data_IF_154510972145
#
_entry.id   IF_154510972145
#
_cell.length_a   1.000
_cell.length_b   1.000
_cell.length_c   1.000
_cell.angle_alpha   90.00
_cell.angle_beta   90.00
_cell.angle_gamma   90.00
#
_symmetry.space_group_name_H-M   'P 1'
#
loop_
_entity.id
_entity.type
_entity.pdbx_description
1 polymer ?
#
# COMPACT_ATOMS: atom_id res chain seq x y z
N UNK A 1 28.91 -15.64 -65.63
CA UNK A 1 27.02 -15.57 -65.88
C UNK A 1 26.30 -15.78 -65.06
N UNK A 2 25.42 -15.22 -65.25
CA UNK A 2 24.95 -13.51 -65.18
C UNK A 2 24.67 -13.02 -63.69
N UNK A 3 25.26 -11.72 -63.39
CA UNK A 3 23.98 -10.47 -62.54
C UNK A 3 22.86 -10.46 -63.18
N UNK A 4 21.97 -10.11 -62.19
CA UNK A 4 20.65 -9.27 -62.39
C UNK A 4 20.25 -8.36 -60.90
N UNK A 5 19.83 -6.68 -61.01
CA UNK A 5 19.88 -6.15 -60.38
C UNK A 5 18.21 -6.40 -59.89
N UNK A 6 17.52 -5.41 -58.69
CA UNK A 6 16.47 -5.96 -58.56
C UNK A 6 16.01 -4.70 -59.41
N UNK A 7 14.32 -4.83 -59.09
CA UNK A 7 13.25 -3.82 -59.42
C UNK A 7 12.26 -3.45 -58.50
N UNK A 8 12.12 -2.17 -57.27
CA UNK A 8 11.91 -0.93 -57.93
C UNK A 8 10.07 -0.70 -57.66
N UNK A 9 9.94 -0.23 -56.12
CA UNK A 9 8.45 -0.10 -56.13
C UNK A 9 8.05 1.33 -57.33
N UNK A 10 6.41 0.72 -57.59
CA UNK A 10 5.75 2.30 -57.01
C UNK A 10 4.33 1.45 -58.13
N UNK A 11 3.32 2.14 -57.12
CA UNK A 11 1.88 1.72 -57.33
C UNK A 11 1.30 2.22 -58.23
N UNK A 12 -0.35 2.74 -58.66
CA UNK A 12 -1.04 2.69 -57.46
C UNK A 12 -2.46 2.20 -57.77
N UNK A 13 -3.69 1.75 -56.61
CA UNK A 13 -4.66 1.81 -56.82
C UNK A 13 -5.94 1.74 -55.80
N UNK A 14 -6.74 3.03 -55.86
CA UNK A 14 -8.01 3.36 -54.91
C UNK A 14 -9.29 2.12 -55.82
N UNK A 15 -9.71 1.79 -55.01
CA UNK A 15 -11.11 2.44 -54.96
C UNK A 15 -12.38 1.00 -53.83
N UNK A 16 -13.33 1.97 -53.16
CA UNK A 16 -14.58 1.44 -53.07
C UNK A 16 -14.90 0.40 -52.05
N UNK A 17 -14.87 0.76 -50.76
CA UNK A 17 -16.17 0.53 -50.13
C UNK A 17 -17.38 -0.93 -50.45
N UNK A 18 -17.53 -1.65 -49.21
CA UNK A 18 -18.66 -2.07 -48.51
C UNK A 18 -18.96 -1.73 -47.71
N UNK A 19 -20.02 -1.62 -47.24
CA UNK A 19 -20.78 -1.27 -45.56
C UNK A 19 -21.10 -2.87 -44.90
N UNK A 20 -20.39 -3.05 -43.86
CA UNK A 20 -21.03 -4.64 -42.74
C UNK A 20 -21.37 -3.20 -41.48
N UNK A 21 -22.95 -2.89 -41.65
CA UNK A 21 -23.34 -2.31 -40.80
C UNK A 21 -23.50 -4.08 -39.35
N UNK A 22 -23.08 -3.15 -37.85
CA UNK A 22 -23.83 -3.77 -36.87
C UNK A 22 -23.48 -5.25 -36.59
N UNK A 23 -23.04 -5.84 -36.12
CA UNK A 23 -23.06 -6.52 -34.61
C UNK A 23 -22.68 -6.43 -33.88
N UNK A 24 -23.37 -5.41 -32.29
CA UNK A 24 -23.13 -5.75 -30.98
C UNK A 24 -21.90 -6.22 -30.44
N UNK A 25 -21.76 -5.99 -29.98
CA UNK A 25 -20.19 -5.90 -28.81
C UNK A 25 -20.54 -6.21 -27.73
N UNK A 26 -21.93 -6.50 -27.21
CA UNK A 26 -22.65 -6.68 -26.03
C UNK A 26 -22.38 -8.17 -25.50
N UNK A 27 -21.75 -8.81 -26.05
CA UNK A 27 -22.01 -10.36 -25.75
C UNK A 27 -20.54 -11.29 -24.98
N UNK A 28 -19.64 -10.18 -24.98
CA UNK A 28 -18.33 -10.46 -24.41
C UNK A 28 -18.40 -10.25 -22.71
N UNK A 29 -18.72 -8.91 -22.23
CA UNK A 29 -18.61 -7.86 -20.94
C UNK A 29 -19.53 -8.95 -19.98
N UNK A 30 -20.97 -9.76 -20.97
CA UNK A 30 -21.88 -10.06 -20.11
C UNK A 30 -21.50 -12.01 -19.17
N UNK A 31 -20.26 -11.93 -20.06
CA UNK A 31 -19.64 -12.91 -19.22
C UNK A 31 -19.18 -13.47 -18.02
N UNK A 32 -18.20 -11.97 -17.51
CA UNK A 32 -17.45 -12.00 -16.35
C UNK A 32 -18.27 -12.10 -15.23
N UNK A 33 -19.10 -10.84 -15.52
CA UNK A 33 -19.41 -10.57 -13.74
C UNK A 33 -20.55 -11.73 -12.90
N UNK A 34 -20.32 -13.00 -14.47
CA UNK A 34 -21.13 -14.15 -13.51
C UNK A 34 -19.99 -14.98 -12.97
N UNK A 35 -19.16 -14.80 -12.69
CA UNK A 35 -17.81 -15.33 -11.75
C UNK A 35 -17.23 -14.89 -11.44
N UNK A 36 -17.64 -13.70 -10.22
CA UNK A 36 -17.61 -13.17 -9.29
C UNK A 36 -17.94 -13.73 -8.34
N UNK A 37 -16.76 -13.78 -6.74
CA UNK A 37 -16.95 -14.50 -5.70
C UNK A 37 -18.15 -13.67 -5.46
N UNK A 38 -19.48 -14.52 -4.60
CA UNK A 38 -20.36 -14.26 -4.33
C UNK A 38 -20.26 -13.03 -2.84
N UNK A 39 -19.30 -13.22 -2.14
CA UNK A 39 -18.98 -12.08 -1.22
C UNK A 39 -18.73 -10.59 -1.57
N UNK A 40 -17.93 -11.05 -2.78
CA UNK A 40 -17.40 -9.44 -3.14
C UNK A 40 -18.42 -9.02 -4.34
N UNK A 41 -19.33 -9.77 -5.01
CA UNK A 41 -20.98 -9.30 -5.40
C UNK A 41 -21.70 -8.68 -4.74
N UNK A 42 -22.05 -9.14 -3.20
CA UNK A 42 -22.52 -8.50 -2.20
C UNK A 42 -21.62 -7.20 -1.30
N UNK A 43 -20.35 -7.19 -1.41
CA UNK A 43 -20.01 -6.09 -1.57
C UNK A 43 -20.40 -4.59 -2.59
N UNK A 44 -19.93 -5.38 -3.94
CA UNK A 44 -19.62 -4.33 -4.46
C UNK A 44 -22.12 -3.63 -5.16
N UNK A 45 -22.52 -4.76 -4.47
CA UNK A 45 -23.67 -4.38 -5.07
C UNK A 45 -24.53 -3.50 -3.88
N UNK A 46 -24.15 -3.70 -2.38
CA UNK A 46 -23.91 -2.97 -1.20
C UNK A 46 -23.39 -2.00 -1.71
N UNK A 47 -22.07 -1.21 -2.09
CA UNK A 47 -21.62 -0.08 -2.03
C UNK A 47 -22.12 0.78 -3.45
N UNK A 48 -22.63 0.21 -4.26
CA UNK A 48 -23.16 0.58 -5.51
C UNK A 48 -24.97 1.36 -5.03
N UNK A 49 -25.36 0.79 -4.08
CA UNK A 49 -26.52 0.80 -3.52
C UNK A 49 -26.55 2.18 -3.29
N UNK A 50 -25.49 2.43 -2.03
CA UNK A 50 -25.23 3.32 -1.23
C UNK A 50 -24.53 4.80 -2.03
N UNK A 51 -23.79 4.50 -3.32
CA UNK A 51 -23.16 5.55 -3.89
C UNK A 51 -24.18 6.21 -4.46
N UNK A 52 -25.21 4.97 -5.26
CA UNK A 52 -26.05 5.52 -6.10
C UNK A 52 -27.61 5.97 -5.97
N UNK A 53 -27.81 5.55 -4.59
CA UNK A 53 -29.21 6.04 -3.94
C UNK A 53 -29.34 7.65 -4.32
N UNK A 54 -30.66 7.67 -5.17
CA UNK A 54 -31.28 8.82 -5.16
C UNK A 54 -31.63 8.94 -3.77
N UNK A 55 -31.50 10.53 -3.39
CA UNK A 55 -32.62 10.91 -2.20
C UNK A 55 -33.48 10.66 -1.92
N UNK A 56 -33.79 9.43 -1.43
CA UNK A 56 -34.66 8.55 -1.03
C UNK A 56 -34.69 9.03 0.81
N UNK A 57 -36.20 8.75 1.00
CA UNK A 57 -36.37 8.43 2.85
C UNK A 57 -35.13 8.08 3.31
N UNK A 58 -33.98 7.29 2.78
CA UNK A 58 -33.30 6.07 3.64
C UNK A 58 -31.74 7.46 3.68
N UNK A 59 -32.11 8.50 2.24
CA UNK A 59 -30.83 9.28 2.71
C UNK A 59 -31.19 10.17 3.54
N UNK A 60 -32.42 10.76 4.01
CA UNK A 60 -32.98 11.55 4.96
C UNK A 60 -32.61 10.68 6.64
N UNK A 61 -32.58 9.75 6.64
CA UNK A 61 -32.30 8.94 7.78
C UNK A 61 -30.88 8.50 8.11
N UNK A 62 -29.60 9.14 6.81
CA UNK A 62 -28.52 9.03 7.29
C UNK A 62 -27.98 9.87 8.24
N UNK A 63 -27.10 9.41 9.25
CA UNK A 63 -26.02 9.51 10.10
C UNK A 63 -24.82 10.63 9.52
N UNK A 64 -24.73 11.45 10.14
CA UNK A 64 -23.60 12.53 9.40
C UNK A 64 -22.40 11.79 8.85
N UNK A 65 -21.96 11.11 9.35
CA UNK A 65 -20.77 9.97 9.28
C UNK A 65 -21.46 9.49 7.79
N UNK A 66 -22.22 8.65 7.73
CA UNK A 66 -22.33 8.21 6.76
C UNK A 66 -22.84 9.16 5.53
N UNK A 67 -22.96 9.79 5.57
CA UNK A 67 -23.30 10.87 4.45
C UNK A 67 -21.53 11.77 3.90
N UNK A 68 -20.82 11.84 4.77
CA UNK A 68 -19.95 12.15 4.71
C UNK A 68 -18.58 11.11 4.15
N UNK A 69 -18.83 9.74 4.53
CA UNK A 69 -18.20 8.96 3.63
C UNK A 69 -18.46 8.60 2.19
N UNK A 70 -20.23 8.37 1.78
CA UNK A 70 -20.44 8.69 0.43
C UNK A 70 -19.84 9.89 0.07
N UNK A 71 -19.96 11.14 0.50
CA UNK A 71 -19.06 12.32 -0.44
C UNK A 71 -17.86 12.15 -0.46
N UNK A 72 -17.15 12.12 0.64
CA UNK A 72 -16.04 11.72 -0.09
C UNK A 72 -15.18 10.32 -1.08
N UNK A 73 -16.09 9.60 -1.06
CA UNK A 73 -16.35 7.87 -1.49
C UNK A 73 -16.27 8.52 -3.40
N UNK A 74 -17.19 9.37 -3.58
CA UNK A 74 -18.12 10.01 -4.90
C UNK A 74 -16.72 11.25 -5.11
N UNK A 75 -16.40 11.89 -4.66
CA UNK A 75 -14.76 12.90 -4.91
C UNK A 75 -13.45 12.18 -5.34
N UNK A 76 -13.27 11.01 -4.62
CA UNK A 76 -12.62 10.19 -5.10
C UNK A 76 -12.65 9.11 -6.69
N UNK A 77 -13.75 8.97 -6.78
CA UNK A 77 -14.35 8.55 -8.21
C UNK A 77 -14.07 9.92 -9.45
N UNK A 78 -14.74 10.56 -8.92
CA UNK A 78 -14.48 11.92 -9.70
C UNK A 78 -13.11 12.68 -10.08
N UNK A 79 -12.33 13.21 -9.06
CA UNK A 79 -11.39 13.36 -9.04
C UNK A 79 -10.47 12.80 -7.94
N UNK A 80 -9.60 11.76 -8.45
CA UNK A 80 -8.97 10.72 -7.37
C UNK A 80 -7.77 11.29 -6.87
N UNK A 81 -7.98 12.79 -6.61
CA UNK A 81 -6.00 13.43 -6.46
C UNK A 81 -5.87 13.88 -4.78
N UNK A 82 -4.85 12.98 -4.25
CA UNK A 82 -4.87 13.54 -2.86
C UNK A 82 -4.10 14.68 -3.25
N UNK A 83 -4.77 16.05 -2.59
CA UNK A 83 -4.74 17.56 -2.62
C UNK A 83 -4.69 17.79 -1.15
N UNK A 84 -3.67 18.69 -0.93
CA UNK A 84 -3.86 19.34 0.81
C UNK A 84 -5.37 20.06 0.84
N UNK A 85 -6.11 20.38 -0.10
CA UNK A 85 -7.40 21.24 -0.32
C UNK A 85 -8.42 20.07 0.52
N UNK A 86 -8.28 18.60 -0.68
CA UNK A 86 -9.18 17.89 0.02
C UNK A 86 -8.67 17.06 1.12
N UNK A 87 -7.83 17.25 1.39
CA UNK A 87 -7.28 16.85 3.14
C UNK A 87 -8.13 17.69 4.44
N UNK A 88 -8.44 18.99 3.90
CA UNK A 88 -8.70 20.21 4.65
C UNK A 88 -10.45 20.32 4.19
N UNK A 89 -11.18 19.24 3.64
CA UNK A 89 -12.65 19.48 3.42
C UNK A 89 -13.11 19.19 4.39
N UNK A 90 -14.32 19.92 4.24
CA UNK A 90 -15.07 19.54 5.93
C UNK A 90 -15.80 18.70 6.45
N UNK A 91 -16.40 17.66 5.39
CA UNK A 91 -16.49 15.94 5.54
C UNK A 91 -15.61 15.33 6.01
N UNK A 92 -13.79 15.48 5.58
CA UNK A 92 -12.26 15.11 6.08
C UNK A 92 -12.35 15.39 7.34
N UNK A 93 -12.99 16.09 8.91
CA UNK A 93 -12.76 16.18 10.19
C UNK A 93 -13.23 14.60 10.83
N UNK A 94 -12.16 13.51 10.28
CA UNK A 94 -12.12 12.70 10.83
C UNK A 94 -12.65 12.58 12.49
N UNK A 95 -13.55 12.31 13.27
CA UNK A 95 -13.56 12.02 14.70
C UNK A 95 -12.75 11.01 15.70
N UNK A 96 -11.87 10.06 14.57
CA UNK A 96 -11.33 9.01 15.57
C UNK A 96 -10.53 9.42 16.55
N UNK A 97 -10.33 8.26 17.50
CA UNK A 97 -9.24 8.39 18.28
C UNK A 97 -7.88 7.99 17.98
N UNK A 98 -7.98 7.30 16.94
CA UNK A 98 -6.27 6.90 16.36
C UNK A 98 -6.08 8.01 15.70
N UNK A 99 -6.75 8.46 14.70
CA UNK A 99 -6.41 9.64 13.64
C UNK A 99 -5.95 10.94 14.27
N UNK A 100 -6.69 11.43 15.90
CA UNK A 100 -6.50 12.33 16.60
C UNK A 100 -5.47 12.43 17.09
N UNK A 101 -4.94 11.51 17.95
CA UNK A 101 -3.96 10.67 18.74
C UNK A 101 -2.54 10.81 18.24
N UNK A 102 -2.48 10.20 16.66
CA UNK A 102 -1.53 10.56 16.04
C UNK A 102 -1.62 11.90 15.48
N UNK A 103 -2.43 12.62 15.04
CA UNK A 103 -2.45 13.63 14.38
C UNK A 103 -1.34 14.59 15.52
N UNK A 104 -1.78 14.39 16.92
CA UNK A 104 -1.39 15.50 17.66
C UNK A 104 0.47 14.93 18.23
N UNK A 105 0.83 13.68 17.42
CA UNK A 105 2.21 13.13 17.79
C UNK A 105 3.24 14.29 16.81
N UNK A 106 2.67 14.89 15.89
CA UNK A 106 3.66 15.68 14.89
C UNK A 106 3.56 16.92 14.60
N UNK A 107 3.99 17.33 14.17
CA UNK A 107 3.68 19.13 13.33
C UNK A 107 4.83 19.23 11.75
N UNK A 108 4.37 20.24 10.85
CA UNK A 108 4.90 20.63 10.24
C UNK A 108 6.51 20.03 9.74
N UNK A 109 6.62 20.53 10.94
CA UNK A 109 8.83 20.55 11.50
C UNK A 109 9.20 18.93 10.69
N UNK A 110 8.58 18.16 10.95
CA UNK A 110 8.64 16.24 10.58
C UNK A 110 8.87 16.46 8.97
N UNK A 111 7.51 17.10 8.50
CA UNK A 111 7.41 17.38 7.15
C UNK A 111 8.45 17.99 6.12
N UNK A 112 8.56 19.08 6.75
CA UNK A 112 10.31 19.84 6.07
C UNK A 112 11.61 19.05 6.20
N UNK A 113 11.55 18.41 7.24
CA UNK A 113 12.51 17.40 7.82
C UNK A 113 12.82 16.56 6.92
N UNK A 114 12.00 15.64 6.10
CA UNK A 114 11.43 14.57 5.19
C UNK A 114 11.90 15.54 3.80
N UNK A 115 11.46 16.49 3.56
CA UNK A 115 11.52 17.45 2.41
C UNK A 115 13.55 17.50 2.44
N UNK A 116 13.96 18.23 3.42
CA UNK A 116 15.16 18.58 3.32
C UNK A 116 16.00 17.18 3.04
N UNK A 117 15.78 16.57 3.84
CA UNK A 117 16.26 15.18 4.05
C UNK A 117 16.65 14.26 2.82
N UNK A 118 15.38 14.42 1.76
CA UNK A 118 14.82 13.92 0.64
C UNK A 118 15.72 14.24 -0.42
N UNK A 119 16.03 15.98 -0.38
CA UNK A 119 16.97 16.69 -1.12
C UNK A 119 18.65 16.37 -0.79
N UNK A 120 18.49 16.01 0.29
CA UNK A 120 20.15 15.97 0.53
C UNK A 120 20.91 14.85 0.85
N UNK A 121 20.09 13.78 0.78
CA UNK A 121 20.46 11.83 0.33
C UNK A 121 21.14 12.29 -0.83
N UNK A 122 20.44 12.99 -1.88
CA UNK A 122 20.85 12.70 -3.56
C UNK A 122 21.90 13.93 -3.62
N UNK A 123 21.62 14.83 -2.85
CA UNK A 123 22.71 15.85 -2.99
C UNK A 123 24.37 15.32 -2.29
N UNK A 124 24.35 14.74 -0.85
CA UNK A 124 25.50 14.22 -0.60
C UNK A 124 26.43 12.62 -0.93
N UNK A 125 24.95 11.78 -1.47
CA UNK A 125 25.22 10.81 -1.65
C UNK A 125 25.17 10.60 -3.60
N UNK A 126 24.92 11.16 -4.24
CA UNK A 126 24.46 10.80 -5.57
C UNK A 126 24.48 11.79 -6.58
N UNK A 127 25.59 13.12 -5.83
CA UNK A 127 26.14 13.84 -7.15
C UNK A 127 24.74 14.33 -7.43
N UNK A 128 23.37 14.56 -6.91
CA UNK A 128 22.57 15.53 -7.14
C UNK A 128 21.69 14.49 -8.26
N UNK A 129 22.06 13.39 -8.65
CA UNK A 129 21.38 12.59 -9.65
C UNK A 129 20.52 11.62 -8.82
N UNK A 130 19.39 11.86 -8.79
CA UNK A 130 18.44 10.58 -7.89
C UNK A 130 18.22 9.40 -8.81
N UNK A 131 18.47 9.37 -10.29
CA UNK A 131 18.65 8.61 -10.99
C UNK A 131 19.79 7.10 -10.55
N UNK A 132 20.67 7.51 -10.62
CA UNK A 132 21.56 6.94 -10.01
C UNK A 132 21.63 6.31 -8.49
N UNK A 133 20.42 6.21 -7.80
CA UNK A 133 20.31 5.57 -6.74
C UNK A 133 19.44 3.92 -6.89
N UNK A 134 20.22 2.85 -6.89
CA UNK A 134 19.58 1.99 -7.29
C UNK A 134 18.37 1.22 -6.88
N UNK A 135 17.55 1.46 -7.86
CA UNK A 135 15.72 1.20 -7.45
C UNK A 135 15.23 0.48 -8.33
N UNK A 136 14.30 -0.30 -7.71
CA UNK A 136 13.48 -1.23 -8.63
C UNK A 136 12.22 -0.06 -9.69
N UNK A 137 12.45 -0.33 -11.14
CA UNK A 137 11.24 0.20 -12.09
C UNK A 137 10.01 -0.35 -11.38
N UNK A 138 9.15 0.26 -10.57
CA UNK A 138 7.86 -0.38 -10.57
C UNK A 138 7.10 -0.47 -11.89
N UNK A 139 6.37 0.31 -12.89
CA UNK A 139 6.02 0.02 -14.11
C UNK A 139 6.54 -0.98 -14.77
N UNK A 140 7.91 -1.04 -14.84
CA UNK A 140 9.02 -2.12 -15.93
C UNK A 140 8.74 -3.55 -15.28
N UNK A 141 8.60 -3.87 -14.04
CA UNK A 141 8.58 -5.05 -13.09
C UNK A 141 7.17 -5.22 -13.45
N UNK A 142 5.92 -4.51 -12.69
CA UNK A 142 4.94 -4.60 -12.99
C UNK A 142 4.48 -4.84 -14.62
N UNK A 143 4.70 -4.01 -15.55
CA UNK A 143 4.48 -4.72 -17.04
C UNK A 143 5.22 -6.27 -17.47
N UNK A 144 6.32 -6.66 -17.33
CA UNK A 144 6.65 -8.00 -17.12
C UNK A 144 6.15 -9.06 -16.27
N UNK A 145 5.62 -8.80 -15.14
CA UNK A 145 5.16 -9.76 -14.39
C UNK A 145 3.58 -9.73 -14.42
N UNK A 146 2.59 -9.15 -14.89
CA UNK A 146 1.59 -9.16 -15.01
C UNK A 146 0.59 -10.33 -15.52
N UNK A 147 1.55 -10.70 -16.53
CA UNK A 147 0.70 -11.89 -17.02
C UNK A 147 0.70 -13.35 -16.56
N UNK A 148 1.59 -13.81 -15.69
CA UNK A 148 2.20 -13.84 -14.44
C UNK A 148 1.43 -13.82 -12.65
N UNK A 149 0.62 -13.04 -13.04
CA UNK A 149 0.03 -12.38 -11.53
C UNK A 149 -0.93 -13.65 -11.45
N UNK A 150 -0.98 -14.00 -10.01
CA UNK A 150 -2.35 -14.51 -9.70
C UNK A 150 -3.01 -13.50 -8.40
N UNK A 151 -4.59 -13.32 -9.19
CA UNK A 151 -4.94 -12.46 -8.01
C UNK A 151 -6.43 -13.01 -8.27
N UNK A 152 -7.28 -12.99 -6.95
CA UNK A 152 -8.61 -12.87 -7.00
C UNK A 152 -9.67 -13.00 -7.69
N UNK A 153 -10.36 -13.65 -8.25
CA UNK A 153 -11.31 -13.01 -9.51
C UNK A 153 -12.50 -11.53 -9.15
N UNK A 154 -12.65 -11.46 -7.74
CA UNK A 154 -13.35 -10.30 -6.97
C UNK A 154 -12.34 -8.82 -7.78
N UNK A 155 -10.89 -9.17 -8.38
CA UNK A 155 -10.37 -7.69 -8.68
C UNK A 155 -10.25 -7.66 -10.15
N UNK A 156 -10.85 -7.31 -10.49
CA UNK A 156 -11.14 -7.10 -11.92
C UNK A 156 -10.99 -5.64 -12.70
N UNK A 157 -10.71 -5.75 -14.11
CA UNK A 157 -9.94 -6.48 -14.47
C UNK A 157 -8.41 -7.14 -14.18
N UNK A 158 -7.91 -8.36 -13.99
CA UNK A 158 -6.45 -8.72 -13.73
C UNK A 158 -5.60 -8.50 -14.76
N UNK A 159 -5.37 -7.12 -15.43
CA UNK A 159 -4.79 -6.56 -16.13
C UNK A 159 -5.29 -4.83 -15.59
N UNK A 160 -5.76 -4.99 -14.67
CA UNK A 160 -6.27 -3.37 -14.99
C UNK A 160 -4.70 -3.36 -13.47
N UNK A 161 -3.81 -1.96 -13.34
CA UNK A 161 -2.96 -1.74 -12.42
C UNK A 161 -3.47 -1.45 -10.88
N UNK A 162 -4.83 -0.74 -11.32
CA UNK A 162 -5.80 -0.31 -9.97
C UNK A 162 -6.24 -1.15 -9.47
N UNK A 163 -7.44 -2.67 -9.89
CA UNK A 163 -7.27 -3.73 -9.15
C UNK A 163 -6.21 -4.35 -8.83
N UNK A 164 -5.46 -4.78 -9.30
CA UNK A 164 -4.23 -5.49 -8.96
C UNK A 164 -3.67 -4.84 -7.23
N UNK A 165 -3.53 -3.86 -7.80
CA UNK A 165 -2.96 -2.61 -6.35
C UNK A 165 -4.07 -2.60 -5.40
N UNK A 166 -5.36 -2.38 -5.49
CA UNK A 166 -5.84 -3.33 -4.71
C UNK A 166 -6.35 -4.04 -3.85
N UNK A 167 -5.32 -5.29 -4.19
CA UNK A 167 -5.22 -6.40 -4.11
C UNK A 167 -4.01 -6.63 -3.45
N UNK A 168 -3.03 -6.15 -3.68
CA UNK A 168 -1.58 -6.93 -3.37
C UNK A 168 -1.07 -5.95 -2.17
N UNK A 169 -1.47 -4.32 -2.91
CA UNK A 169 -0.78 -3.63 -1.56
C UNK A 169 -1.89 -2.60 -0.98
N UNK A 170 -3.30 -3.18 -1.11
CA UNK A 170 -4.42 -2.92 0.29
C UNK A 170 -4.94 -4.17 0.24
N UNK A 171 -6.07 -4.94 0.07
CA UNK A 171 -6.82 -5.88 0.87
C UNK A 171 -5.69 -7.10 1.65
N UNK A 172 -4.84 -7.78 0.48
CA UNK A 172 -4.29 -8.60 1.34
C UNK A 172 -2.94 -8.26 2.26
N UNK A 173 -2.21 -6.91 2.42
CA UNK A 173 -1.32 -6.69 3.71
C UNK A 173 -2.37 -5.99 4.42
N UNK A 174 -3.18 -5.58 4.43
CA UNK A 174 -4.56 -4.55 5.22
C UNK A 174 -4.83 -5.87 6.00
N UNK A 175 -5.29 -6.96 5.67
CA UNK A 175 -5.95 -8.30 5.99
C UNK A 175 -5.12 -8.67 6.85
N UNK A 176 -4.12 -9.17 6.15
CA UNK A 176 -3.05 -9.61 7.41
C UNK A 176 -2.36 -8.75 8.43
N UNK A 177 -2.26 -7.56 8.34
CA UNK A 177 -2.17 -6.91 9.80
C UNK A 177 -3.18 -6.99 10.43
N UNK A 178 -4.82 -6.96 9.64
CA UNK A 178 -5.90 -6.96 10.63
C UNK A 178 -6.23 -8.40 11.67
N UNK A 179 -5.97 -9.38 10.82
CA UNK A 179 -5.89 -10.90 11.22
C UNK A 179 -5.19 -11.07 12.88
N UNK A 180 -4.54 -10.28 13.40
CA UNK A 180 -4.11 -10.05 15.24
C UNK A 180 -5.35 -10.13 15.36
N UNK A 181 -6.14 -9.25 15.18
CA UNK A 181 -8.18 -9.42 16.11
C UNK A 181 -9.00 -9.64 15.46
N UNK A 182 -8.71 -9.31 14.13
CA UNK A 182 -9.98 -10.31 13.41
C UNK A 182 -10.44 -11.58 12.70
N UNK A 183 -11.70 -12.46 12.84
CA UNK A 183 -12.01 -13.57 11.76
C UNK A 183 -11.25 -13.26 10.49
N UNK A 184 -10.91 -14.39 9.55
CA UNK A 184 -10.41 -14.28 8.37
C UNK A 184 -11.48 -13.28 7.65
N UNK A 185 -12.28 -13.72 7.29
CA UNK A 185 -13.43 -12.70 6.90
C UNK A 185 -13.89 -11.44 7.13
N UNK A 186 -14.12 -11.56 8.54
CA UNK A 186 -13.75 -9.82 8.70
C UNK A 186 -12.47 -8.97 8.63
N UNK A 187 -11.80 -9.83 9.01
CA UNK A 187 -9.80 -8.70 8.42
C UNK A 187 -9.65 -8.65 6.99
N UNK A 188 -10.54 -9.41 5.84
CA UNK A 188 -10.46 -8.88 4.64
C UNK A 188 -11.28 -7.95 4.30
N UNK A 189 -12.57 -8.07 4.36
CA UNK A 189 -13.24 -6.78 4.89
C UNK A 189 -12.82 -5.78 5.20
N UNK A 190 -12.40 -5.66 6.00
CA UNK A 190 -11.55 -4.66 6.69
C UNK A 190 -10.35 -3.96 6.25
N UNK A 191 -9.73 -5.20 5.63
CA UNK A 191 -8.36 -4.75 4.46
C UNK A 191 -9.19 -4.15 3.09
N UNK A 192 -10.24 -4.83 2.72
CA UNK A 192 -10.48 -3.56 1.83
C UNK A 192 -11.22 -2.60 1.33
N UNK A 193 -11.57 -1.89 2.90
CA UNK A 193 -11.60 -0.17 3.22
C UNK A 193 -10.74 0.14 2.37
N UNK A 194 -8.94 -0.17 2.20
CA UNK A 194 -7.95 0.46 2.27
C UNK A 194 -7.77 0.71 0.68
N UNK A 195 -9.16 0.34 -0.69
CA UNK A 195 -9.14 0.82 -2.06
C UNK A 195 -9.15 1.96 -1.99
N UNK A 196 -9.78 2.72 -1.13
CA UNK A 196 -9.64 3.82 -1.41
C UNK A 196 -8.53 4.87 -1.50
N UNK A 197 -7.81 4.52 -0.37
CA UNK A 197 -6.56 4.98 -0.29
C UNK A 197 -5.74 4.48 -1.63
N UNK A 198 -5.48 3.69 -2.22
CA UNK A 198 -5.20 2.98 -3.32
C UNK A 198 -5.32 3.46 -4.45
N UNK A 199 -6.95 3.61 -4.69
CA UNK A 199 -7.23 4.83 -6.11
C UNK A 199 -6.97 6.51 -6.19
N UNK A 200 -6.37 6.93 -4.65
CA UNK A 200 -5.62 8.32 -5.09
C UNK A 200 -4.40 7.76 -5.16
N UNK A 201 -3.73 7.01 -4.75
CA UNK A 201 -2.09 6.55 -4.41
C UNK A 201 -1.61 6.25 -6.45
N UNK A 202 -2.66 5.54 -6.88
CA UNK A 202 -2.49 4.75 -8.53
C UNK A 202 -2.69 5.87 -8.92
N UNK A 203 -3.63 7.15 -8.58
CA UNK A 203 -4.01 7.88 -10.28
C UNK A 203 -3.02 8.77 -10.94
N UNK A 204 -2.16 8.65 -10.83
CA UNK A 204 -1.05 9.43 -11.63
C UNK A 204 -0.72 8.53 -12.89
N UNK A 205 -0.93 6.96 -12.63
CA UNK A 205 -1.00 6.30 -13.75
C UNK A 205 -2.14 4.97 -13.86
N UNK A 206 -3.28 5.46 -13.49
CA UNK A 206 -4.37 4.84 -13.59
C UNK A 206 -5.57 5.91 -14.00
N UNK A 207 -5.47 6.93 -14.41
CA UNK A 207 -6.37 8.29 -14.70
C UNK A 207 -7.26 7.69 -15.45
N UNK A 208 -7.32 7.05 -16.22
CA UNK A 208 -8.30 6.62 -17.48
C UNK A 208 -8.86 5.41 -17.08
N UNK A 209 -8.77 4.62 -16.15
CA UNK A 209 -9.35 2.71 -15.14
C UNK A 209 -10.70 4.26 -14.28
N UNK A 210 -11.55 4.77 -14.71
CA UNK A 210 -12.82 5.44 -14.22
C UNK A 210 -13.58 4.52 -13.39
N UNK A 211 -13.95 3.35 -14.61
CA UNK A 211 -14.64 2.34 -14.20
C UNK A 211 -14.07 1.18 -13.02
N UNK A 212 -13.09 0.62 -13.03
CA UNK A 212 -12.18 0.21 -12.16
C UNK A 212 -12.48 0.92 -10.70
N UNK A 213 -12.02 2.24 -10.73
CA UNK A 213 -12.22 2.66 -9.61
C UNK A 213 -13.38 2.98 -9.26
N UNK A 214 -14.60 2.69 -9.86
CA UNK A 214 -15.69 3.23 -9.31
C UNK A 214 -16.08 1.97 -8.24
N UNK A 215 -15.50 0.59 -9.48
CA UNK A 215 -16.27 -0.70 -8.97
C UNK A 215 -15.03 -0.93 -7.25
N UNK A 216 -13.60 -0.75 -7.30
CA UNK A 216 -12.81 -0.65 -6.00
C UNK A 216 -13.41 -0.04 -5.20
N UNK A 217 -13.87 1.41 -5.09
CA UNK A 217 -14.73 2.07 -4.15
C UNK A 217 -15.77 2.12 -3.94
N UNK A 218 -16.88 0.98 -4.92
CA UNK A 218 -17.60 0.47 -4.25
C UNK A 218 -17.62 -0.73 -3.62
N UNK A 219 -16.60 -1.34 -3.42
CA UNK A 219 -16.26 -2.68 -2.38
C UNK A 219 -16.23 -2.05 -1.41
N UNK A 220 -15.50 -1.12 -1.28
CA UNK A 220 -14.58 -0.37 0.11
C UNK A 220 -15.93 0.17 0.61
N UNK A 221 -16.80 0.93 0.28
CA UNK A 221 -17.87 1.23 0.52
C UNK A 221 -19.15 0.23 0.99
N UNK A 222 -19.25 -0.91 0.61
CA UNK A 222 -20.06 -2.06 0.99
C UNK A 222 -19.42 -2.76 2.19
N UNK A 223 -17.95 -2.85 2.15
CA UNK A 223 -17.34 -3.23 3.38
C UNK A 223 -17.50 -2.36 4.39
N UNK A 224 -17.21 -0.99 4.35
CA UNK A 224 -17.26 -0.52 5.56
C UNK A 224 -18.40 -0.25 5.84
N UNK A 225 -19.93 -0.45 5.05
CA UNK A 225 -21.15 -0.32 6.15
C UNK A 225 -21.47 -1.77 6.78
N UNK A 226 -21.08 -2.55 6.30
CA UNK A 226 -21.23 -4.31 6.76
C UNK A 226 -20.94 -4.04 7.80
N UNK A 227 -19.32 -3.49 7.89
CA UNK A 227 -19.02 -3.31 9.61
C UNK A 227 -19.14 -2.52 10.47
N UNK A 228 -20.10 -1.72 9.84
CA UNK A 228 -20.70 -0.15 10.70
C UNK A 228 -19.90 1.00 11.11
N UNK A 229 -20.34 1.76 12.23
CA UNK A 229 -19.53 2.80 12.41
C UNK A 229 -17.74 2.82 12.32
N UNK A 230 -17.32 1.60 12.89
CA UNK A 230 -16.14 1.35 12.65
C UNK A 230 -15.18 1.83 11.53
N UNK A 231 -15.94 0.48 10.00
CA UNK A 231 -15.36 0.10 9.32
C UNK A 231 -16.18 2.05 8.60
N UNK A 232 -16.82 2.54 8.92
CA UNK A 232 -17.03 3.60 8.13
C UNK A 232 -16.07 5.24 8.34
N UNK A 233 -15.73 4.90 9.61
CA UNK A 233 -14.69 5.73 10.43
C UNK A 233 -13.39 5.25 9.95
N UNK A 234 -12.49 4.18 9.55
CA UNK A 234 -11.28 3.82 8.81
C UNK A 234 -11.65 4.32 7.50
N UNK A 235 -12.79 4.44 6.73
CA UNK A 235 -12.71 4.64 5.76
C UNK A 235 -12.55 6.14 5.40
N UNK A 236 -12.66 6.83 6.13
CA UNK A 236 -12.56 8.63 6.24
C UNK A 236 -11.24 8.56 6.65
N UNK A 237 -10.69 8.16 7.90
CA UNK A 237 -9.34 8.17 8.48
C UNK A 237 -8.22 7.41 7.45
N UNK A 238 -8.67 6.65 6.55
CA UNK A 238 -7.29 6.30 5.69
C UNK A 238 -7.20 7.66 4.71
N UNK A 239 -7.63 8.69 4.67
CA UNK A 239 -8.22 9.81 3.31
C UNK A 239 -7.76 10.85 3.17
N UNK A 240 -6.69 10.81 4.41
CA UNK A 240 -5.51 11.90 5.04
C UNK A 240 -4.70 12.77 5.04
N UNK A 241 -3.99 11.95 3.23
CA UNK A 241 -2.88 11.40 2.98
C UNK A 241 -1.97 12.38 3.48
N UNK A 242 -2.47 13.81 3.05
CA UNK A 242 -1.68 15.57 3.02
C UNK A 242 -1.70 16.27 4.03
N UNK A 243 -2.51 15.36 5.37
CA UNK A 243 -2.38 15.70 6.84
C UNK A 243 -1.28 16.58 7.36
N UNK A 244 -0.81 17.64 8.11
CA UNK A 244 0.51 18.45 8.58
C UNK A 244 0.28 18.42 9.63
N UNK A 245 -0.25 17.87 10.51
CA UNK A 245 -0.84 17.54 11.88
C UNK A 245 -0.59 19.15 12.39
N UNK A 246 -1.62 19.13 14.20
CA UNK A 246 -1.42 20.13 15.04
C UNK A 246 -0.05 20.91 15.97
N UNK A 247 0.33 21.97 15.69
CA UNK A 247 0.98 22.43 16.80
C UNK A 247 0.14 22.09 18.18
N UNK A 248 -0.81 21.94 18.31
CA UNK A 248 -1.01 22.06 19.70
C UNK A 248 -0.91 20.77 20.75
N UNK A 249 0.04 19.96 20.27
CA UNK A 249 0.28 19.15 21.53
C UNK A 249 1.89 19.49 21.74
N UNK A 250 2.27 19.21 23.63
CA UNK A 250 2.72 19.62 24.31
C UNK A 250 4.41 19.03 23.77
N UNK A 251 4.47 18.08 22.86
CA UNK A 251 5.72 17.41 22.37
C UNK A 251 6.44 18.36 21.53
N UNK A 252 7.00 19.17 21.73
CA UNK A 252 8.14 19.81 21.25
C UNK A 252 9.29 18.55 20.85
N UNK A 253 9.22 18.15 19.18
CA UNK A 253 10.70 17.05 18.86
C UNK A 253 10.07 17.01 17.67
N UNK A 254 10.79 16.97 16.53
CA UNK A 254 11.52 16.41 15.34
C UNK A 254 12.02 15.56 15.59
N UNK A 255 11.09 14.51 16.03
CA UNK A 255 11.69 12.58 17.06
C UNK A 255 11.50 11.42 15.79
N UNK A 256 11.90 10.90 15.50
CA UNK A 256 11.74 9.34 14.96
C UNK A 256 10.13 8.78 15.16
N UNK A 257 9.43 9.18 16.67
CA UNK A 257 8.07 8.85 16.76
C UNK A 257 7.90 9.75 15.92
N UNK A 258 7.61 11.16 16.36
CA UNK A 258 6.90 12.13 15.35
C UNK A 258 6.78 11.44 13.79
N UNK A 259 8.07 11.02 13.13
CA UNK A 259 8.30 10.64 11.73
C UNK A 259 7.40 9.72 11.45
N UNK A 260 7.41 8.61 12.54
CA UNK A 260 6.26 7.90 12.38
C UNK A 260 4.72 7.38 12.79
N UNK A 261 4.87 8.66 13.38
CA UNK A 261 3.04 9.03 13.75
C UNK A 261 2.71 10.12 12.27
N UNK A 262 3.21 10.51 11.68
CA UNK A 262 3.13 11.44 10.51
C UNK A 262 3.10 10.34 9.78
N UNK A 263 3.77 9.61 9.38
CA UNK A 263 3.95 8.64 8.42
C UNK A 263 2.48 7.35 8.57
N UNK A 264 2.09 7.03 9.74
CA UNK A 264 0.96 6.30 10.16
C UNK A 264 -0.29 7.22 9.64
N UNK A 265 -0.48 8.60 9.70
CA UNK A 265 -1.82 9.19 8.88
C UNK A 265 -1.34 9.30 7.43
N UNK A 266 0.12 10.36 7.13
CA UNK A 266 0.26 9.98 5.46
C UNK A 266 0.11 8.91 4.33
N UNK A 267 0.51 7.50 5.31
CA UNK A 267 0.31 6.42 4.55
C UNK A 267 -1.14 5.40 4.39
N UNK A 268 -1.76 6.17 5.11
CA UNK A 268 -3.44 5.73 5.02
C UNK A 268 -3.65 4.66 5.85
N UNK A 269 -1.93 4.44 6.98
CA UNK A 269 -1.93 3.26 7.89
C UNK A 269 -3.43 3.38 9.11
N UNK A 270 -3.91 4.80 9.18
CA UNK A 270 -4.82 4.61 10.60
C UNK A 270 -6.11 3.58 10.55
N UNK A 271 -6.18 2.79 9.53
CA UNK A 271 -7.33 1.39 9.91
C UNK A 271 -6.32 0.86 10.19
N UNK A 272 -5.49 -0.28 10.53
CA UNK A 272 -4.59 -1.27 10.89
C UNK A 272 -4.45 -1.19 12.07
N UNK A 273 -5.91 -1.31 12.87
CA UNK A 273 -6.22 -1.34 14.58
C UNK A 273 -7.45 -2.11 14.62
N UNK A 274 -7.24 -2.89 15.46
CA UNK A 274 -8.25 -3.75 15.96
C UNK A 274 -9.30 -2.70 16.86
N UNK A 275 -8.43 -1.30 17.32
CA UNK A 275 -9.55 -0.07 18.06
C UNK A 275 -10.75 -0.22 17.31
N UNK A 276 -10.10 0.31 16.18
CA UNK A 276 -12.01 0.45 15.27
C UNK A 276 -13.04 -0.28 15.03
N UNK A 277 -13.04 -1.57 15.36
CA UNK A 277 -13.46 -2.63 15.65
C UNK A 277 -14.02 -3.22 17.07
N UNK A 278 -13.86 -2.20 17.90
CA UNK A 278 -13.60 -2.93 19.55
C UNK A 278 -13.17 -3.54 19.97
N UNK A 279 -11.58 -4.10 19.50
CA UNK A 279 -10.66 -4.91 20.29
C UNK A 279 -9.18 -4.35 20.71
N UNK A 280 -8.82 -4.15 21.94
CA UNK A 280 -7.68 -3.50 22.23
C UNK A 280 -8.28 -1.79 22.98
N UNK A 281 -6.43 -1.50 23.49
CA UNK A 281 -7.35 -0.67 23.68
C UNK A 281 -6.91 0.58 23.10
N UNK A 282 -7.00 2.34 22.85
CA UNK A 282 -6.56 3.11 22.74
C UNK A 282 -4.61 2.93 22.01
N UNK A 283 -3.79 2.95 23.06
CA UNK A 283 -2.08 2.58 22.90
C UNK A 283 -1.77 1.42 22.22
N UNK A 284 -2.71 0.27 22.50
CA UNK A 284 -2.54 -0.75 21.59
C UNK A 284 -3.20 -1.03 20.12
N UNK A 285 -4.06 -0.23 20.07
CA UNK A 285 -4.51 0.45 18.30
C UNK A 285 -3.98 1.62 18.02
N UNK A 286 -2.51 1.85 18.19
CA UNK A 286 -1.53 3.03 17.47
C UNK A 286 -0.55 2.85 17.04
N UNK A 287 -0.17 1.42 17.30
CA UNK A 287 1.08 0.32 17.24
C UNK A 287 1.02 -0.18 15.55
N UNK A 288 -0.45 -0.78 15.24
CA UNK A 288 -0.46 -1.18 13.87
C UNK A 288 -0.24 -0.36 12.83
N UNK A 289 -0.53 0.88 12.46
CA UNK A 289 -0.40 1.98 11.95
C UNK A 289 0.73 2.33 11.73
N UNK A 290 1.19 2.78 13.02
CA UNK A 290 2.97 3.17 12.65
C UNK A 290 4.17 2.28 12.23
N UNK A 291 3.62 1.15 12.95
CA UNK A 291 4.74 -0.02 12.32
C UNK A 291 4.24 -0.93 11.13
N UNK A 292 3.27 -1.07 10.35
CA UNK A 292 3.28 -0.78 9.06
C UNK A 292 3.50 0.49 8.28
N UNK A 293 3.38 1.33 8.82
CA UNK A 293 3.85 2.16 7.22
C UNK A 293 5.72 2.57 7.55
N UNK A 294 5.55 2.22 8.70
CA UNK A 294 7.76 2.54 9.39
C UNK A 294 8.10 1.26 8.50
N UNK A 295 7.73 0.12 8.74
CA UNK A 295 7.87 -0.87 7.26
C UNK A 295 7.95 -1.12 6.18
N UNK A 296 6.89 -0.16 5.79
CA UNK A 296 6.66 0.09 4.30
C UNK A 296 7.85 0.91 3.50
N UNK A 297 8.34 2.12 4.47
CA UNK A 297 8.82 3.54 4.23
C UNK A 297 10.43 2.50 3.98
N UNK A 298 10.65 1.78 5.79
CA UNK A 298 12.14 0.97 5.09
C UNK A 298 12.31 0.05 3.89
N UNK A 299 11.28 -0.59 3.10
CA UNK A 299 11.16 -1.12 2.80
C UNK A 299 11.18 -0.45 0.98
N UNK A 300 10.80 0.41 0.84
CA UNK A 300 10.70 1.33 -0.58
C UNK A 300 11.90 2.53 -0.47
N UNK A 301 12.15 2.67 0.30
CA UNK A 301 13.55 4.35 0.59
C UNK A 301 14.01 4.37 -0.42
N UNK A 302 15.12 3.23 -1.09
CA UNK A 302 15.50 3.43 -2.40
C UNK A 302 14.35 4.29 -3.46
N UNK A 303 13.25 3.28 -3.63
CA UNK A 303 12.30 4.28 -4.34
C UNK A 303 11.89 5.63 -4.75
N UNK A 304 11.23 5.67 -2.99
CA UNK A 304 11.27 7.18 -2.74
C UNK A 304 12.00 8.24 -2.95
N UNK A 305 13.74 7.89 -2.18
CA UNK A 305 14.78 8.53 -2.87
C UNK A 305 15.05 8.95 -4.14
N UNK A 306 14.90 7.87 -4.82
CA UNK A 306 15.10 7.78 -6.31
C UNK A 306 13.89 8.67 -7.46
N UNK A 307 12.72 8.75 -6.88
CA UNK A 307 11.71 9.69 -7.31
C UNK A 307 11.61 11.18 -6.41
N UNK A 308 12.86 11.37 -5.79
CA UNK A 308 12.31 12.98 -4.61
C UNK A 308 11.13 13.13 -3.91
N UNK A 309 10.80 11.71 -3.42
CA UNK A 309 9.26 11.71 -2.80
C UNK A 309 9.72 11.51 -1.52
N UNK A 310 9.07 13.04 -0.88
CA UNK A 310 9.57 13.04 0.79
C UNK A 310 8.88 12.39 1.71
N UNK A 311 7.45 11.57 0.97
CA UNK A 311 6.88 11.11 1.87
C UNK A 311 6.92 9.67 2.42
N UNK A 312 8.52 9.30 3.28
CA UNK A 312 9.20 8.68 3.52
C UNK A 312 9.89 9.08 5.10
N UNK A 313 9.42 8.51 5.82
CA UNK A 313 10.17 8.34 7.37
C UNK A 313 11.75 8.77 7.80
N UNK A 314 12.50 7.39 7.09
CA UNK A 314 13.68 7.58 6.81
C UNK A 314 14.50 8.58 6.43
N UNK A 315 13.71 9.31 5.30
CA UNK A 315 13.94 10.39 4.56
C UNK A 315 14.35 11.56 5.79
N UNK A 316 12.59 11.25 6.53
CA UNK A 316 12.49 12.77 7.59
C UNK A 316 13.57 12.23 8.83
N UNK A 317 13.96 11.19 9.20
CA UNK A 317 15.13 10.92 10.43
C UNK A 317 16.32 11.85 9.64
N UNK A 318 16.87 11.23 8.34
CA UNK A 318 17.99 11.72 7.55
C UNK A 318 18.18 13.65 7.67
N UNK A 319 16.75 14.18 7.49
CA UNK A 319 16.76 15.29 7.50
C UNK A 319 16.82 16.23 9.01
N UNK A 320 16.70 15.04 10.35
CA UNK A 320 17.12 15.40 11.50
C UNK A 320 18.55 15.80 11.73
N UNK A 321 18.91 15.17 10.59
CA UNK A 321 21.25 14.86 10.82
C UNK A 321 21.58 13.77 11.58
N UNK A 322 20.35 12.73 11.55
CA UNK A 322 21.16 11.42 12.01
C UNK A 322 21.79 10.74 11.19
N UNK A 323 23.24 10.29 11.18
CA UNK A 323 24.20 9.74 10.55
C UNK A 323 23.68 8.14 9.87
N UNK A 324 22.97 7.69 10.90
CA UNK A 324 22.02 6.02 9.97
C UNK A 324 20.63 5.82 10.16
N UNK A 325 20.59 6.85 9.46
CA UNK A 325 18.41 7.05 9.52
C UNK A 325 17.95 5.51 9.31
N UNK A 326 18.78 4.98 8.40
CA UNK A 326 17.88 3.05 8.46
C UNK A 326 17.71 2.57 9.84
N UNK A 327 18.87 2.66 10.25
CA UNK A 327 19.28 1.70 10.75
C UNK A 327 18.30 2.12 12.44
N UNK A 328 18.22 3.49 12.90
CA UNK A 328 17.57 4.48 13.68
C UNK A 328 16.13 4.05 13.46
N UNK A 329 15.20 4.26 12.75
CA UNK A 329 13.93 4.05 12.20
C UNK A 329 13.59 2.61 12.50
N UNK A 330 14.33 1.28 11.78
CA UNK A 330 14.32 0.32 12.10
C UNK A 330 14.10 0.02 13.80
N UNK A 331 15.20 0.98 14.55
CA UNK A 331 15.42 -0.16 15.59
C UNK A 331 14.27 0.64 16.59
N UNK A 332 13.44 1.86 16.08
CA UNK A 332 12.76 2.66 16.81
C UNK A 332 11.13 1.96 16.49
N UNK A 333 10.80 1.64 15.07
CA UNK A 333 9.75 0.66 14.55
C UNK A 333 9.83 -1.07 15.55
N UNK A 334 11.10 -1.40 16.03
CA UNK A 334 10.75 -2.59 16.87
C UNK A 334 10.67 -1.94 17.99
N UNK A 335 11.12 -1.07 18.62
CA UNK A 335 10.67 -0.55 20.42
C UNK A 335 9.23 -0.03 20.18
N UNK A 336 9.33 0.24 19.82
CA UNK A 336 7.31 0.82 19.53
C UNK A 336 6.81 -0.36 19.39
N UNK A 337 7.50 -1.19 18.46
CA UNK A 337 6.21 -2.53 18.17
C UNK A 337 6.30 -3.84 19.16
N UNK A 338 7.62 -3.36 20.35
CA UNK A 338 7.30 -4.79 21.20
C UNK A 338 6.93 -3.81 22.67
N UNK A 339 5.98 -3.12 22.67
CA UNK A 339 4.87 -2.38 22.98
C UNK A 339 3.41 -3.26 23.32
N UNK A 340 3.06 -3.69 22.01
CA UNK A 340 2.29 -4.19 21.73
C UNK A 340 2.70 -5.18 20.66
N UNK A 341 3.32 -6.59 20.44
CA UNK A 341 4.20 -7.27 19.71
C UNK A 341 3.04 -7.62 18.98
N UNK A 342 1.82 -8.21 19.29
CA UNK A 342 1.05 -8.55 18.10
C UNK A 342 0.63 -8.14 17.05
N UNK A 343 0.25 -6.60 17.84
CA UNK A 343 -0.11 -5.40 16.32
C UNK A 343 0.76 -5.24 15.93
N UNK A 344 2.13 -5.48 16.23
CA UNK A 344 3.46 -4.91 15.27
C UNK A 344 3.69 -5.82 14.53
N UNK A 345 3.64 -7.52 14.96
CA UNK A 345 4.65 -8.72 13.96
C UNK A 345 3.27 -9.14 12.86
N UNK A 346 2.27 -8.80 12.92
CA UNK A 346 1.03 -9.07 12.01
C UNK A 346 1.07 -7.46 11.14
N UNK A 347 1.04 -6.64 11.27
CA UNK A 347 1.60 -5.47 10.85
C UNK A 347 2.75 -5.28 9.69
N UNK A 348 3.91 -5.84 10.41
CA UNK A 348 5.32 -6.49 9.76
C UNK A 348 5.19 -7.35 8.55
N UNK A 349 4.52 -8.68 8.86
CA UNK A 349 4.51 -9.54 8.38
C UNK A 349 3.66 -9.54 7.36
N UNK A 350 2.54 -8.31 7.42
CA UNK A 350 1.71 -8.46 5.83
C UNK A 350 2.60 -7.61 4.94
N UNK A 351 2.73 -6.12 5.44
CA UNK A 351 3.52 -5.55 4.46
C UNK A 351 5.11 -6.34 4.13
N UNK A 352 5.75 -6.61 4.77
CA UNK A 352 6.91 -7.54 4.26
C UNK A 352 6.08 -8.48 3.25
N UNK A 353 5.31 -9.16 3.36
CA UNK A 353 4.31 -9.68 2.46
C UNK A 353 4.61 -9.54 1.22
N UNK A 354 3.90 -8.26 1.45
CA UNK A 354 3.40 -7.41 0.13
C UNK A 354 4.49 -6.92 -0.76
N UNK A 355 5.37 -6.72 0.07
CA UNK A 355 6.77 -5.84 -1.06
C UNK A 355 7.37 -7.47 -1.62
N UNK A 356 7.34 -8.30 -0.65
CA UNK A 356 7.90 -9.68 -1.94
C UNK A 356 6.96 -10.45 -2.70
N UNK A 357 5.89 -10.15 -2.68
CA UNK A 357 4.86 -11.22 -3.61
C UNK A 357 4.47 -9.76 -4.69
N UNK A 358 4.08 -8.77 -4.31
CA UNK A 358 3.41 -7.30 -4.93
C UNK A 358 4.51 -7.34 -6.62
N UNK A 359 3.64 -7.60 -7.83
CA UNK A 359 4.10 -7.16 -8.98
C UNK A 359 4.90 -5.29 -9.09
N UNK A 360 4.19 -4.25 -8.26
CA UNK A 360 4.50 -3.41 -8.22
C UNK A 360 6.46 -3.10 -7.83
N UNK A 361 6.11 -4.05 -6.89
CA UNK A 361 7.57 -3.20 -5.28
C UNK A 361 8.75 -3.98 -5.83
N UNK A 362 8.79 -5.32 -6.35
CA UNK A 362 10.07 -5.60 -7.07
C UNK A 362 11.34 -6.11 -5.76
N UNK A 363 11.04 -6.47 -4.94
CA UNK A 363 11.97 -6.35 -3.94
C UNK A 363 13.02 -7.39 -3.85
N UNK A 364 12.30 -8.59 -4.35
CA UNK A 364 13.35 -9.82 -5.01
C UNK A 364 14.26 -9.26 -6.14
N UNK A 365 14.29 -7.67 -6.73
CA UNK A 365 15.75 -7.69 -7.51
C UNK A 365 16.53 -7.44 -6.53
N UNK A 366 16.57 -6.83 -5.37
CA UNK A 366 17.74 -5.85 -5.02
C UNK A 366 18.43 -7.34 -4.43
N UNK A 367 19.96 -7.19 -4.62
CA UNK A 367 21.21 -7.77 -4.39
C UNK A 367 21.96 -7.04 -4.25
N UNK A 368 23.28 -7.73 -3.00
CA UNK A 368 24.47 -6.79 -2.37
C UNK A 368 24.63 -7.42 -1.25
N UNK A 369 25.98 -7.15 -0.54
CA UNK A 369 26.51 -7.58 0.49
C UNK A 369 27.70 -8.07 0.67
N UNK A 370 28.34 -8.51 1.66
CA UNK A 370 27.55 -8.82 3.06
C UNK A 370 27.51 -7.59 3.98
N UNK A 371 26.96 -7.56 4.57
CA UNK A 371 26.44 -6.18 5.78
C UNK A 371 26.29 -7.08 7.49
N UNK A 372 26.87 -6.44 8.14
CA UNK A 372 27.00 -6.69 9.77
C UNK A 372 25.29 -6.80 10.20
N UNK A 373 24.89 -7.67 10.71
CA UNK A 373 23.68 -8.10 11.27
C UNK A 373 23.83 -6.71 12.36
N UNK A 374 22.36 -6.28 13.23
CA UNK A 374 22.62 -5.25 14.55
C UNK A 374 21.98 -6.41 15.29
N UNK A 375 22.86 -6.81 16.30
CA UNK A 375 22.47 -7.51 17.32
C UNK A 375 21.18 -6.81 18.37
N UNK A 376 20.79 -5.39 18.66
CA UNK A 376 19.59 -4.83 19.13
C UNK A 376 18.74 -5.17 18.22
N UNK A 377 18.78 -5.02 16.80
CA UNK A 377 17.54 -4.84 15.95
C UNK A 377 16.91 -6.44 15.97
N UNK A 378 18.14 -7.70 15.99
CA UNK A 378 17.55 -8.66 15.99
C UNK A 378 16.79 -9.34 17.52
N UNK A 379 17.56 -8.88 19.09
CA UNK A 379 16.94 -9.22 20.14
C UNK A 379 15.75 -8.54 19.99
N UNK A 380 15.32 -7.16 19.78
CA UNK A 380 13.77 -7.01 20.01
C UNK A 380 13.21 -6.99 18.88
N UNK A 381 13.33 -7.79 17.64
CA UNK A 381 12.67 -8.36 16.61
C UNK A 381 12.19 -9.94 17.27
N UNK A 382 12.82 -10.76 18.05
CA UNK A 382 13.04 -11.72 18.84
C UNK A 382 12.28 -11.47 19.81
N UNK A 383 11.99 -10.43 20.69
CA UNK A 383 10.74 -10.35 21.91
C UNK A 383 9.77 -9.87 21.13
N UNK A 384 8.95 -8.76 19.77
CA UNK A 384 8.16 -8.55 19.56
C UNK A 384 7.90 -10.28 18.78
N UNK A 385 8.32 -11.51 18.46
CA UNK A 385 7.94 -11.90 17.80
C UNK A 385 7.68 -13.43 18.77
N UNK A 386 8.25 -13.33 19.95
CA UNK A 386 7.47 -14.01 21.30
C UNK A 386 6.49 -13.56 21.97
N UNK A 387 6.42 -12.32 22.23
CA UNK A 387 5.20 -11.57 22.18
C UNK A 387 3.85 -11.77 22.08
N UNK A 388 3.90 -11.77 20.36
CA UNK A 388 3.11 -11.85 19.64
C UNK A 388 2.65 -13.28 19.09
N UNK A 389 2.87 -14.07 20.03
CA UNK A 389 2.79 -15.66 19.37
C UNK A 389 2.78 -16.38 18.45
N UNK A 390 3.72 -15.73 17.83
CA UNK A 390 4.21 -16.23 16.22
C UNK A 390 5.61 -16.88 16.39
N UNK A 391 5.69 -17.72 15.75
CA UNK A 391 7.55 -18.49 15.82
C UNK A 391 8.86 -17.38 14.87
N UNK A 392 9.56 -17.43 16.08
CA UNK A 392 11.03 -17.63 15.23
C UNK A 392 11.70 -18.50 14.76
N UNK A 393 11.13 -17.99 12.79
CA UNK A 393 11.80 -18.83 12.18
C UNK A 393 12.15 -18.26 10.81
N UNK A 394 13.70 -17.85 10.56
CA UNK A 394 13.74 -17.22 9.91
C UNK A 394 14.25 -18.01 8.51
N UNK A 395 13.47 -17.57 7.80
CA UNK A 395 13.87 -17.57 6.19
C UNK A 395 13.76 -16.58 5.36
N UNK A 396 14.75 -17.41 4.41
CA UNK A 396 14.66 -16.16 3.18
C UNK A 396 13.52 -15.56 2.60
N UNK A 397 13.42 -14.63 1.86
CA UNK A 397 11.95 -14.24 1.23
C UNK A 397 12.45 -15.33 -0.05
N UNK A 398 11.65 -14.70 -1.15
CA UNK A 398 11.74 -15.19 -2.33
C UNK A 398 12.41 -14.40 -3.25
N UNK A 399 13.34 -14.97 -3.82
CA UNK A 399 14.76 -14.15 -4.87
C UNK A 399 14.25 -13.99 -6.04
N UNK A 400 13.31 -14.06 -6.74
CA UNK A 400 12.59 -14.05 -7.92
C UNK A 400 11.52 -13.95 -8.08
N UNK A 401 10.53 -13.11 -8.60
CA UNK A 401 8.80 -13.63 -8.64
C UNK A 401 8.38 -14.82 -8.96
N UNK A 402 9.40 -15.82 -9.67
CA UNK A 402 8.87 -16.74 -10.07
C UNK A 402 8.79 -17.88 -8.84
N UNK A 403 9.86 -17.80 -8.34
CA UNK A 403 10.34 -18.47 -6.25
C UNK A 403 9.06 -18.13 -5.57
N UNK A 404 8.04 -16.77 -5.85
CA UNK A 404 7.41 -16.34 -5.07
C UNK A 404 6.09 -16.74 -5.52
N UNK A 405 5.59 -17.58 -6.60
CA UNK A 405 4.90 -17.83 -7.36
C UNK A 405 3.74 -18.85 -5.92
N UNK A 406 3.95 -19.82 -4.97
CA UNK A 406 3.64 -20.53 -4.31
C UNK A 406 2.63 -19.39 -3.14
N UNK A 407 3.81 -18.27 -3.09
CA UNK A 407 2.59 -17.46 -2.01
C UNK A 407 2.14 -16.82 -2.85
N UNK A 408 1.74 -16.28 -3.38
CA UNK A 408 0.54 -15.46 -4.28
C UNK A 408 -0.44 -16.09 -4.34
N UNK A 409 -0.34 -17.83 -5.15
CA UNK A 409 -1.28 -18.67 -4.97
C UNK A 409 -1.99 -19.05 -3.74
N UNK A 410 -1.17 -19.10 -2.64
CA UNK A 410 -1.61 -19.07 -0.99
C UNK A 410 -2.54 -17.48 -0.64
N UNK A 411 -2.25 -16.46 -1.28
CA UNK A 411 -2.57 -15.39 -0.98
C UNK A 411 -4.17 -15.18 -1.56
N UNK A 412 -4.26 -16.16 -2.49
CA UNK A 412 -5.02 -16.15 -3.81
C UNK A 412 -6.62 -16.78 -3.10
N UNK A 413 -5.85 -18.24 -2.75
CA UNK A 413 -6.53 -19.14 -1.48
C UNK A 413 -7.30 -18.47 -0.69
N UNK A 414 -6.42 -17.40 0.25
CA UNK A 414 -6.67 -17.22 1.50
C UNK A 414 -8.18 -15.86 1.12
N UNK A 415 -8.01 -15.18 -0.26
CA UNK A 415 -8.71 -13.90 -0.36
C UNK A 415 -9.88 -15.01 -1.24
N UNK A 416 -10.38 -15.71 -1.89
CA UNK A 416 -11.28 -16.84 -2.19
C UNK A 416 -12.00 -17.50 -1.04
N UNK A 417 -11.00 -18.64 -0.33
CA UNK A 417 -11.81 -19.18 0.51
C UNK A 417 -11.99 -18.44 1.68
N UNK A 418 -11.84 -17.57 2.03
CA UNK A 418 -11.82 -16.46 3.36
C UNK A 418 -10.99 -17.48 4.18
N UNK A 419 -10.17 -18.66 4.23
CA UNK A 419 -9.48 -18.99 4.83
C UNK A 419 -8.47 -18.69 5.93
N UNK A 420 -8.09 -19.00 7.13
CA UNK A 420 -7.43 -18.81 8.08
C UNK A 420 -5.61 -19.20 7.68
N UNK A 421 -4.92 -18.71 6.94
CA UNK A 421 -3.59 -18.58 6.53
C UNK A 421 -2.83 -18.28 7.53
N UNK A 422 -1.24 -19.02 7.66
CA UNK A 422 -0.10 -18.43 8.55
C UNK A 422 0.50 -17.36 7.56
N UNK A 423 -0.05 -16.33 6.37
CA UNK A 423 0.60 -15.32 5.93
C UNK A 423 1.36 -14.37 6.95
N UNK A 424 0.48 -14.22 8.21
CA UNK A 424 1.79 -13.26 8.69
C UNK A 424 3.05 -13.72 9.53
N UNK A 425 2.93 -15.55 9.99
CA UNK A 425 4.02 -15.86 9.63
C UNK A 425 5.19 -15.61 8.72
N UNK A 426 4.51 -16.27 7.54
CA UNK A 426 5.77 -16.51 6.21
C UNK A 426 6.26 -14.75 6.31
N UNK A 427 5.56 -13.69 5.92
CA UNK A 427 6.01 -12.46 6.49
C UNK A 427 7.16 -12.18 7.04
N UNK A 428 6.95 -12.49 8.42
CA UNK A 428 7.72 -11.98 9.40
C UNK A 428 8.66 -13.31 9.58
N UNK A 429 8.95 -14.16 9.07
CA UNK A 429 10.04 -15.34 8.88
C UNK A 429 11.15 -14.64 7.68
N UNK A 430 10.47 -13.88 6.81
CA UNK A 430 11.20 -13.12 6.02
C UNK A 430 11.78 -12.14 6.69
N UNK A 431 11.29 -11.12 7.40
CA UNK A 431 11.79 -10.06 7.90
C UNK A 431 13.38 -10.83 9.29
N UNK A 432 12.70 -11.62 9.62
CA UNK A 432 13.68 -12.38 10.82
C UNK A 432 14.55 -12.58 9.82
N UNK A 433 15.11 -13.17 8.78
CA UNK A 433 16.18 -13.71 7.99
C UNK A 433 16.66 -12.52 7.77
N UNK A 434 16.18 -11.07 7.02
CA UNK A 434 16.18 -9.96 6.48
C UNK A 434 17.47 -9.45 7.67
N UNK A 435 16.66 -9.40 9.25
CA UNK A 435 17.62 -8.71 10.09
C UNK A 435 18.97 -9.54 10.52
N UNK A 436 18.34 -10.94 10.37
CA UNK A 436 19.67 -11.57 10.97
C UNK A 436 20.77 -11.93 10.51
N UNK A 437 20.34 -12.11 8.72
CA UNK A 437 21.21 -11.98 7.75
C UNK A 437 22.13 -10.77 7.41
N UNK A 438 21.78 -9.33 8.01
CA UNK A 438 22.35 -8.36 7.85
C UNK A 438 21.11 -7.77 6.33
N UNK A 439 20.59 -8.49 5.42
CA UNK A 439 20.14 -7.75 4.53
C UNK A 439 19.51 -7.13 4.29
N UNK A 440 18.59 -6.91 5.46
CA UNK A 440 17.76 -5.81 5.39
C UNK A 440 18.41 -4.01 4.96
N UNK A 441 19.67 -4.36 5.31
CA UNK A 441 20.12 -3.11 4.14
C UNK A 441 20.06 -3.54 2.93
N UNK A 442 19.60 -4.14 2.18
CA UNK A 442 19.35 -4.00 0.60
C UNK A 442 18.51 -2.78 0.29
N UNK A 443 17.58 -2.28 1.20
CA UNK A 443 16.32 -1.49 1.27
C UNK A 443 17.21 -0.33 1.88
N UNK A 444 18.21 0.09 2.35
CA UNK A 444 19.09 1.36 2.50
C UNK A 444 19.62 2.14 1.43
N UNK A 445 18.73 3.29 1.50
CA UNK A 445 19.59 4.30 -0.32
C UNK A 445 21.14 4.02 0.09
N UNK A 446 21.61 4.64 1.44
CA UNK A 446 23.03 5.13 1.76
C UNK A 446 23.80 3.54 1.58
N UNK A 447 23.52 2.76 1.38
CA UNK A 447 24.70 1.71 1.01
C UNK A 447 24.91 1.25 -0.60
N UNK A 448 25.54 0.84 -0.96
CA UNK A 448 26.11 0.25 -2.56
C UNK A 448 25.32 -0.99 -2.66
N UNK A 449 24.43 -1.79 -3.53
CA UNK A 449 24.17 -2.53 -4.02
C UNK A 449 24.40 -2.94 -5.01
N UNK A 450 23.97 -4.36 -6.08
CA UNK A 450 24.15 -4.71 -7.70
C UNK A 450 22.88 -3.52 -8.13
N UNK A 451 23.42 -2.81 -9.01
CA UNK A 451 22.74 -1.96 -10.03
C UNK A 451 21.02 -2.56 -10.20
N UNK A 452 20.08 -2.28 -10.28
CA UNK A 452 18.73 -2.11 -10.52
C UNK A 452 18.28 -1.64 -11.84
N UNK A 453 17.45 -2.05 -12.13
CA UNK A 453 16.46 -1.11 -13.71
C UNK A 453 16.67 0.58 -13.34
N UNK A 454 17.19 1.34 -14.13
CA UNK A 454 17.75 2.90 -14.05
C UNK A 454 16.73 3.95 -14.18
N UNK A 455 15.17 3.69 -14.35
CA UNK A 455 14.40 4.37 -14.81
C UNK A 455 13.25 4.64 -13.34
N UNK A 456 12.95 5.87 -13.21
CA UNK A 456 11.80 6.23 -11.83
C UNK A 456 10.09 6.12 -12.17
N UNK A 457 9.87 5.39 -12.72
CA UNK A 457 8.13 5.73 -13.23
C UNK A 457 7.61 4.69 -12.19
N UNK A 458 6.07 5.22 -12.15
CA UNK A 458 5.36 4.70 -10.95
C UNK A 458 5.67 4.23 -9.48
N UNK A 459 6.76 5.68 -9.22
CA UNK A 459 7.02 5.80 -8.08
C UNK A 459 6.74 6.35 -7.67
#
# INVERSE_FOLDING_TARGET
MPTVNPPVLQGPGTSKGEELKGQSSCAVEEHVENDLDPQYHRLLQSGLLELTSEPTERARLRTDLEQDVINYCRTVIEAPEDTSRRAKAEWIKSTSAIFKQLMHEFGPEIIDAARRGCEAIVADHYHGDSTSIAHVNKKANFLRHIPMQIISSAFYPATSPLAIGCYETGTLPCSIALSAWLPPKQALQAGTICHLSICDDYHAFTEPEREVRHRMVAIAVGAAFLLGPGGQTVLLDGSTLQAAGDRRGSHSGATVRAAMSWRAVSGGGTGLTGYHYGHGSLGEGLIGPKVAIAMHDLLDWRCDAAAKNHENGVSAIYGLGVPDPFHVYLEAMLREGRTHPRSAAYAMGGVVYMSFTAVRYGSYEYKGGPWAACPECERLLREVTAGSGLRWMPVPPPQSFEEGEWARQLSREVVDGLEQHPLAQHGLAWLQHLVLSGQIRLFDALVDIDSVDATVDWS
#
